data_IF_628326960740
#
_entry.id   IF_628326960740
#
_cell.length_a   1.000
_cell.length_b   1.000
_cell.length_c   1.000
_cell.angle_alpha   90.00
_cell.angle_beta   90.00
_cell.angle_gamma   90.00
#
_symmetry.space_group_name_H-M   'P 1'
#
loop_
_entity.id
_entity.type
_entity.pdbx_description
1 polymer ?
#
# COMPACT_ATOMS: atom_id res chain seq x y z
N UNK A 1 -27.86 21.18 1.01
CA UNK A 1 -27.30 20.72 0.35
C UNK A 1 -25.56 21.42 0.34
N UNK A 2 -24.34 20.59 0.80
CA UNK A 2 -23.24 21.27 1.16
C UNK A 2 -22.42 21.15 0.10
N UNK A 3 -21.83 22.58 -0.27
CA UNK A 3 -20.73 22.44 -1.42
C UNK A 3 -19.48 21.96 -1.23
N UNK A 4 -19.17 20.91 -1.76
CA UNK A 4 -17.92 19.88 -1.35
C UNK A 4 -17.03 20.39 -2.01
N UNK A 5 -16.66 22.14 -3.15
CA UNK A 5 -15.77 22.06 -4.27
C UNK A 5 -14.57 23.01 -2.90
N UNK A 6 -14.25 22.35 -2.24
CA UNK A 6 -13.09 23.62 -1.24
C UNK A 6 -11.69 22.93 -1.46
N UNK A 7 -11.31 23.55 -2.98
CA UNK A 7 -10.33 23.68 -3.48
C UNK A 7 -9.85 22.20 -4.05
N UNK A 8 -10.16 22.05 -5.14
CA UNK A 8 -9.99 20.50 -5.93
C UNK A 8 -9.02 21.26 -7.15
N UNK A 9 -7.42 20.32 -7.31
CA UNK A 9 -6.72 21.42 -8.25
C UNK A 9 -6.69 20.64 -9.27
N UNK A 10 -6.29 20.28 -10.36
CA UNK A 10 -5.59 19.61 -11.80
C UNK A 10 -4.56 19.95 -11.92
N UNK A 11 -3.83 19.16 -12.68
CA UNK A 11 -2.52 19.12 -13.70
C UNK A 11 -2.77 18.76 -15.22
N UNK A 12 -2.80 19.58 -16.26
CA UNK A 12 -2.73 19.22 -17.74
C UNK A 12 -1.28 18.72 -18.46
N UNK A 13 -1.37 16.94 -18.29
CA UNK A 13 -0.11 16.35 -18.84
C UNK A 13 0.13 16.26 -20.42
N UNK A 14 -1.17 16.87 -20.59
CA UNK A 14 -1.50 17.32 -22.45
C UNK A 14 -0.96 18.86 -23.21
N UNK A 15 -0.42 19.48 -21.92
CA UNK A 15 0.38 21.18 -21.76
C UNK A 15 1.57 20.80 -21.42
N UNK A 16 1.71 19.29 -21.12
CA UNK A 16 3.74 19.44 -20.69
C UNK A 16 3.61 19.96 -19.19
N UNK A 17 2.47 20.09 -18.39
CA UNK A 17 2.41 20.35 -17.04
C UNK A 17 2.68 19.47 -16.27
N UNK A 18 3.18 19.28 -15.45
CA UNK A 18 4.09 18.37 -14.49
C UNK A 18 3.64 18.39 -12.88
N UNK A 19 3.41 19.42 -12.99
CA UNK A 19 3.21 20.02 -11.69
C UNK A 19 3.19 21.42 -11.18
N UNK A 20 2.22 21.77 -10.24
CA UNK A 20 2.45 23.12 -10.15
C UNK A 20 2.58 23.31 -8.34
N UNK A 21 3.73 23.68 -8.32
CA UNK A 21 3.61 24.14 -6.43
C UNK A 21 3.50 22.60 -5.63
N UNK A 22 2.50 22.99 -5.13
CA UNK A 22 1.72 21.50 -4.10
C UNK A 22 1.16 20.54 -5.47
N UNK A 23 0.87 21.16 -6.37
CA UNK A 23 -0.51 20.92 -6.58
C UNK A 23 0.60 19.57 -7.62
N UNK A 24 0.01 17.74 -7.45
CA UNK A 24 0.89 17.53 -8.28
C UNK A 24 0.15 15.76 -8.18
N UNK A 25 0.34 15.21 -9.40
CA UNK A 25 0.08 13.62 -8.88
C UNK A 25 1.01 12.80 -9.06
N UNK A 26 2.37 13.18 -8.99
CA UNK A 26 3.73 12.28 -9.34
C UNK A 26 3.91 11.31 -7.91
N UNK A 27 3.37 11.99 -6.65
CA UNK A 27 3.33 10.84 -5.57
C UNK A 27 2.50 9.88 -6.00
N UNK A 28 1.60 9.98 -6.35
CA UNK A 28 0.41 8.76 -6.23
C UNK A 28 1.20 7.64 -7.50
N UNK A 29 1.02 8.63 -8.75
CA UNK A 29 1.74 7.55 -9.79
C UNK A 29 3.18 7.00 -9.66
N UNK A 30 3.71 7.37 -8.72
CA UNK A 30 5.34 6.83 -7.96
C UNK A 30 4.76 5.61 -7.20
N UNK A 31 4.08 5.48 -6.28
CA UNK A 31 3.21 5.07 -5.81
C UNK A 31 3.00 3.53 -6.14
N UNK A 32 1.94 3.49 -7.30
CA UNK A 32 1.74 2.62 -8.30
C UNK A 32 2.46 2.17 -9.27
N UNK A 33 3.34 2.41 -9.68
CA UNK A 33 4.65 2.29 -10.19
C UNK A 33 5.44 1.46 -9.52
N UNK A 34 5.52 1.73 -8.48
CA UNK A 34 6.23 0.35 -7.55
C UNK A 34 5.55 -0.57 -7.15
N UNK A 35 4.26 -0.29 -6.70
CA UNK A 35 3.59 -1.49 -6.99
C UNK A 35 3.17 -2.52 -7.95
N UNK A 36 2.88 -2.05 -8.91
CA UNK A 36 3.08 -2.93 -10.31
C UNK A 36 4.53 -3.21 -10.85
N UNK A 37 5.74 -2.94 -10.33
CA UNK A 37 6.88 -3.65 -10.40
C UNK A 37 6.78 -4.56 -9.47
N UNK A 38 6.13 -4.69 -8.31
CA UNK A 38 6.26 -5.35 -7.31
C UNK A 38 5.51 -6.93 -7.60
N UNK A 39 4.78 -6.41 -8.01
CA UNK A 39 3.52 -7.44 -8.91
C UNK A 39 4.33 -8.21 -9.91
N UNK A 40 5.20 -7.58 -11.06
CA UNK A 40 5.73 -8.41 -12.17
C UNK A 40 7.04 -9.00 -11.68
N UNK A 41 7.67 -8.49 -10.67
CA UNK A 41 8.67 -9.40 -9.86
C UNK A 41 8.74 -10.05 -9.03
N UNK A 42 8.16 -9.89 -7.97
CA UNK A 42 7.79 -10.30 -6.46
C UNK A 42 6.84 -11.29 -6.58
N UNK A 43 5.16 -10.57 -6.94
CA UNK A 43 4.19 -11.22 -6.99
C UNK A 43 3.56 -12.18 -7.88
N UNK A 44 4.77 -12.65 -9.01
CA UNK A 44 4.04 -13.68 -9.88
C UNK A 44 2.64 -14.44 -9.68
N UNK A 45 1.72 -14.13 -10.27
CA UNK A 45 0.29 -14.82 -9.75
C UNK A 45 -0.36 -14.45 -8.85
N UNK A 46 -0.46 -13.14 -8.43
CA UNK A 46 -1.36 -12.63 -7.82
C UNK A 46 -3.31 -12.55 -8.14
N UNK A 47 -4.10 -13.54 -7.33
CA UNK A 47 -5.47 -13.96 -7.37
C UNK A 47 -5.94 -12.82 -6.73
N UNK A 48 -7.21 -12.42 -7.39
CA UNK A 48 -7.96 -11.37 -7.04
C UNK A 48 -8.48 -11.59 -5.01
N UNK A 49 -8.89 -12.87 -4.92
CA UNK A 49 -8.96 -13.19 -3.17
C UNK A 49 -7.89 -12.22 -2.64
N UNK A 50 -6.90 -11.98 -2.68
CA UNK A 50 -5.62 -11.67 -1.39
C UNK A 50 -5.16 -10.54 -2.38
N UNK A 51 -5.70 -9.60 -3.37
CA UNK A 51 -5.13 -8.12 -3.56
C UNK A 51 -4.72 -7.60 -2.39
N UNK A 52 -5.91 -7.69 -1.61
CA UNK A 52 -6.30 -6.55 -0.45
C UNK A 52 -4.69 -6.53 0.18
N UNK A 53 -4.31 -8.12 0.29
CA UNK A 53 -3.37 -7.98 1.39
C UNK A 53 -1.90 -7.63 0.78
N UNK A 54 -2.07 -7.57 -0.97
CA UNK A 54 -0.52 -7.00 -1.64
C UNK A 54 -0.81 -5.29 -0.80
N UNK A 55 -1.55 -5.25 -1.47
CA UNK A 55 -1.83 -3.45 -1.40
C UNK A 55 -1.72 -2.81 0.12
N UNK A 56 -1.98 -3.83 1.15
CA UNK A 56 -2.07 -3.36 2.69
C UNK A 56 -0.21 -3.01 2.84
N UNK A 57 0.31 -4.14 2.28
CA UNK A 57 1.85 -4.26 2.20
C UNK A 57 2.53 -3.15 1.85
N UNK A 58 2.01 -3.09 0.61
CA UNK A 58 2.59 -1.68 -0.06
C UNK A 58 2.29 -0.51 0.36
N UNK A 59 1.28 -0.08 0.70
CA UNK A 59 0.51 0.84 1.77
C UNK A 59 1.72 0.81 2.90
N UNK A 60 1.83 -0.10 3.85
CA UNK A 60 2.53 -0.04 4.68
C UNK A 60 4.12 0.44 4.69
N UNK A 61 4.80 -0.09 3.56
CA UNK A 61 5.78 0.28 2.77
C UNK A 61 6.30 1.49 2.65
N UNK A 62 5.05 2.54 1.70
CA UNK A 62 5.33 3.55 1.46
C UNK A 62 4.83 4.26 2.48
N UNK A 63 4.30 4.26 3.39
CA UNK A 63 4.09 4.83 4.66
C UNK A 63 4.65 4.79 5.86
N UNK A 64 6.11 3.93 5.86
CA UNK A 64 6.72 3.83 6.79
C UNK A 64 8.20 3.82 6.16
N UNK A 65 8.56 4.46 5.12
CA UNK A 65 9.85 4.76 4.49
C UNK A 65 10.80 5.93 5.22
N UNK A 66 12.35 6.22 5.26
CA UNK A 66 12.69 6.64 5.54
C UNK A 66 12.58 8.64 5.08
N UNK A 67 11.93 8.60 3.70
CA UNK A 67 11.69 10.14 3.36
C UNK A 67 10.48 10.66 4.08
N UNK A 68 9.50 9.71 5.28
CA UNK A 68 9.00 10.06 6.33
C UNK A 68 9.47 10.46 7.24
N UNK A 69 10.98 10.00 8.01
CA UNK A 69 11.95 10.38 9.03
C UNK A 69 11.33 8.99 10.02
N UNK A 70 10.92 7.93 9.13
CA UNK A 70 10.87 6.57 10.01
C UNK A 70 12.15 5.58 9.58
N UNK A 71 12.93 5.39 10.66
CA UNK A 71 13.59 4.50 10.46
C UNK A 71 13.46 3.18 10.71
N UNK A 72 14.16 2.42 10.55
CA UNK A 72 14.49 0.80 10.33
C UNK A 72 13.91 0.29 11.44
N UNK A 73 14.48 0.40 12.77
CA UNK A 73 14.06 0.24 14.28
C UNK A 73 12.46 0.67 14.41
N UNK A 74 11.84 2.34 14.33
CA UNK A 74 10.37 2.16 14.41
C UNK A 74 9.66 1.96 13.19
N UNK A 75 10.10 1.46 12.03
CA UNK A 75 9.49 0.55 10.96
C UNK A 75 8.77 -0.98 12.20
N UNK A 76 10.35 -1.58 11.93
CA UNK A 76 9.81 -2.35 13.24
C UNK A 76 9.07 -2.83 14.12
N UNK A 77 8.86 -1.56 15.30
CA UNK A 77 8.06 -1.64 16.02
C UNK A 77 6.50 -1.02 15.34
N UNK A 78 6.52 -0.32 14.48
CA UNK A 78 4.81 -0.37 14.24
C UNK A 78 4.77 -1.68 13.35
N UNK A 79 5.52 -2.63 12.93
CA UNK A 79 4.83 -3.67 12.32
C UNK A 79 4.75 -4.52 13.62
N UNK A 80 5.53 -4.90 14.18
CA UNK A 80 5.09 -5.47 15.57
C UNK A 80 3.63 -5.25 16.31
N UNK A 81 3.46 -3.72 16.62
CA UNK A 81 1.92 -3.52 17.25
C UNK A 81 1.09 -4.04 16.22
N UNK A 82 1.38 -4.35 15.03
CA UNK A 82 -0.05 -4.24 13.77
C UNK A 82 -0.28 -6.19 14.18
N UNK A 83 1.45 -7.16 14.93
CA UNK A 83 1.02 -8.65 14.24
C UNK A 83 0.10 -8.61 15.76
N UNK A 84 -0.17 -7.56 16.57
CA UNK A 84 -1.28 -8.21 17.97
C UNK A 84 -2.15 -8.88 17.42
N UNK A 85 -2.09 -10.19 18.24
CA UNK A 85 -3.78 -10.65 17.73
C UNK A 85 -3.69 -11.41 16.69
N UNK A 86 -2.77 -11.23 15.79
CA UNK A 86 -2.71 -12.32 14.24
C UNK A 86 -2.23 -13.58 14.74
N UNK A 87 -2.69 -14.49 15.54
CA UNK A 87 -2.34 -15.84 15.41
C UNK A 87 -2.64 -17.06 14.17
N UNK A 88 -1.34 -17.29 13.34
CA UNK A 88 -1.30 -18.64 12.63
C UNK A 88 -1.67 -19.31 13.64
N UNK A 89 -2.74 -20.34 14.06
CA UNK A 89 -2.80 -21.59 14.18
C UNK A 89 -2.70 -22.77 13.48
N UNK A 90 -1.77 -24.19 13.56
CA UNK A 90 -1.76 -25.15 12.90
C UNK A 90 -3.78 -26.07 12.90
N UNK A 91 -3.66 -26.05 11.75
CA UNK A 91 -5.40 -27.10 11.51
C UNK A 91 -4.66 -28.52 12.68
N UNK A 92 -6.16 -28.43 13.90
CA UNK A 92 -5.26 -29.78 14.45
C UNK A 92 -6.12 -30.84 13.33
N UNK A 93 -5.17 -32.05 14.35
CA UNK A 93 -5.17 -33.14 13.35
C UNK A 93 -6.98 -33.80 13.33
N UNK A 94 -7.83 -33.64 14.34
CA UNK A 94 -9.18 -34.08 14.50
C UNK A 94 -10.02 -33.15 14.14
N UNK A 95 -9.61 -32.08 12.69
CA UNK A 95 -9.95 -31.45 12.13
C UNK A 95 -10.55 -31.14 10.72
N UNK A 96 -9.44 -32.28 10.30
CA UNK A 96 -10.00 -32.79 8.51
C UNK A 96 -10.20 -33.45 8.55
N UNK A 97 -11.20 -33.06 7.03
CA UNK A 97 -12.22 -33.75 6.83
C UNK A 97 -11.91 -35.27 6.47
N UNK A 98 -12.15 -36.45 6.90
CA UNK A 98 -11.80 -37.91 6.28
C UNK A 98 -10.85 -37.77 5.24
N UNK A 99 -9.60 -38.36 5.33
CA UNK A 99 -8.64 -38.48 3.54
C UNK A 99 -9.14 -40.27 3.43
#
# INVERSE_FOLDING_TARGET
MRDINANHRAVNHSQYEFGRSKVSTNTVESFFSTFKRGLVGTYQHVSAAHLQRYMAEFDFRHSSRARLEIDDAERTQIALKDIVGMRLTYRRIDEAPHA
#
